data_IF_385696300532
#
_entry.id   IF_385696300532
#
_cell.length_a   1.000
_cell.length_b   1.000
_cell.length_c   1.000
_cell.angle_alpha   90.00
_cell.angle_beta   90.00
_cell.angle_gamma   90.00
#
_symmetry.space_group_name_H-M   'P 1'
#
loop_
_entity.id
_entity.type
_entity.pdbx_description
1 polymer ?
#
# COMPACT_ATOMS: atom_id res chain seq x y z
N UNK A 1 -1.52 3.07 -32.23
CA UNK A 1 -1.84 3.58 -30.90
C UNK A 1 -1.53 2.36 -29.86
N UNK A 2 -0.87 2.34 -29.10
CA UNK A 2 -1.29 1.43 -27.68
C UNK A 2 -2.14 0.96 -26.87
N UNK A 3 -2.98 0.24 -26.93
CA UNK A 3 -3.67 0.01 -26.10
C UNK A 3 -3.70 0.44 -24.87
N UNK A 4 -4.32 1.45 -24.09
CA UNK A 4 -4.43 2.02 -22.98
C UNK A 4 -4.15 0.68 -21.85
N UNK A 5 -4.79 -0.09 -22.11
CA UNK A 5 -4.96 -1.04 -21.30
C UNK A 5 -3.52 -2.37 -20.81
N UNK A 6 -3.07 -2.56 -22.06
CA UNK A 6 -1.52 -2.63 -21.90
C UNK A 6 -0.20 -1.36 -21.34
N UNK A 7 -0.79 -0.19 -21.89
CA UNK A 7 0.02 0.45 -21.46
C UNK A 7 0.25 0.74 -19.53
N UNK A 8 -1.45 0.88 -18.88
CA UNK A 8 -1.52 0.07 -17.99
C UNK A 8 -0.56 -0.99 -17.27
N UNK A 9 -0.75 -1.85 -17.71
CA UNK A 9 0.01 -3.27 -17.19
C UNK A 9 1.49 -3.51 -17.51
N UNK A 10 1.78 -2.35 -18.42
CA UNK A 10 3.34 -2.56 -18.44
C UNK A 10 3.61 -0.91 -17.52
N UNK A 11 3.20 -0.15 -17.22
CA UNK A 11 3.58 0.81 -15.89
C UNK A 11 3.66 -0.10 -14.65
N UNK A 12 2.58 -0.81 -14.41
CA UNK A 12 2.17 -1.53 -13.15
C UNK A 12 3.61 -2.54 -13.24
N UNK A 13 3.92 -3.38 -13.77
CA UNK A 13 4.79 -4.32 -14.24
C UNK A 13 6.09 -3.46 -13.49
N UNK A 14 6.32 -2.54 -14.53
CA UNK A 14 8.00 -1.42 -14.30
C UNK A 14 7.68 -0.63 -12.92
N UNK A 15 6.76 -0.59 -12.37
CA UNK A 15 6.41 -0.56 -10.92
C UNK A 15 6.55 -1.45 -9.87
N UNK A 16 6.36 -2.64 -9.97
CA UNK A 16 6.90 -4.03 -9.27
C UNK A 16 8.07 -3.91 -9.85
N UNK A 17 8.48 -3.85 -10.80
CA UNK A 17 10.44 -4.21 -10.48
C UNK A 17 11.38 -2.94 -9.89
N UNK A 18 10.81 -2.06 -10.07
CA UNK A 18 11.10 -0.79 -9.03
C UNK A 18 11.10 -0.86 -7.93
N UNK A 19 10.47 -1.34 -7.23
CA UNK A 19 9.96 -1.93 -5.81
C UNK A 19 10.85 -2.68 -5.38
N UNK A 20 10.92 -4.12 -5.94
CA UNK A 20 11.93 -4.64 -5.39
C UNK A 20 12.95 -4.47 -5.76
N UNK A 21 13.79 -3.79 -6.29
CA UNK A 21 15.33 -2.91 -6.33
C UNK A 21 15.24 -2.21 -5.47
N UNK A 22 14.44 -0.84 -4.68
CA UNK A 22 14.68 0.29 -4.59
C UNK A 22 14.07 0.15 -3.01
N UNK A 23 13.10 -0.56 -2.64
CA UNK A 23 12.28 -0.63 -1.51
C UNK A 23 12.60 -2.23 -0.75
N UNK A 24 13.81 -2.84 -0.60
CA UNK A 24 14.26 -4.09 -0.47
C UNK A 24 13.98 -4.35 0.65
N UNK A 25 14.63 -2.88 1.29
CA UNK A 25 14.77 -2.94 2.89
C UNK A 25 13.14 -2.72 4.03
N UNK A 26 12.27 -2.37 3.03
CA UNK A 26 11.01 -2.36 3.70
C UNK A 26 9.80 -3.95 3.99
N UNK A 27 10.62 -5.00 2.96
CA UNK A 27 10.01 -6.16 3.08
C UNK A 27 9.91 -6.87 4.22
N UNK A 28 9.03 -7.32 4.10
CA UNK A 28 8.40 -8.45 5.53
C UNK A 28 10.21 -9.07 5.74
N UNK A 29 10.17 -9.65 7.48
CA UNK A 29 11.16 -9.71 7.79
C UNK A 29 11.63 -11.39 7.04
N UNK A 30 10.62 -12.21 6.82
CA UNK A 30 10.99 -13.63 6.58
C UNK A 30 11.26 -13.60 5.03
N UNK A 31 11.16 -12.37 4.17
CA UNK A 31 11.10 -12.27 2.66
C UNK A 31 12.70 -13.04 2.45
N UNK A 32 12.81 -13.69 1.74
CA UNK A 32 14.03 -13.75 1.09
C UNK A 32 15.01 -12.39 0.64
N UNK A 33 14.04 -11.97 -0.26
CA UNK A 33 14.74 -10.84 -0.93
C UNK A 33 14.56 -9.31 -0.10
N UNK A 34 14.51 -9.63 1.22
CA UNK A 34 15.15 -8.37 2.02
C UNK A 34 16.34 -8.23 2.43
N UNK A 35 16.28 -7.08 2.15
CA UNK A 35 18.16 -6.93 2.54
C UNK A 35 18.14 -6.78 3.69
N UNK A 36 19.67 -7.70 4.21
CA UNK A 36 20.04 -7.86 5.82
C UNK A 36 20.25 -6.40 5.77
N UNK A 37 20.39 -6.63 7.62
CA UNK A 37 20.56 -5.00 8.18
C UNK A 37 22.27 -5.29 8.20
N UNK A 38 23.28 -4.00 8.41
CA UNK A 38 24.49 -4.13 8.35
C UNK A 38 24.96 -3.67 9.63
N UNK A 39 25.97 -4.33 10.03
CA UNK A 39 26.83 -3.30 11.18
C UNK A 39 26.81 -1.65 10.81
N UNK A 40 26.19 -0.96 11.94
CA UNK A 40 26.68 0.40 12.25
C UNK A 40 25.36 1.14 11.10
N UNK A 41 24.07 0.30 10.79
CA UNK A 41 22.94 0.52 10.55
C UNK A 41 21.74 0.88 11.56
N UNK A 42 21.08 2.01 11.55
CA UNK A 42 20.18 2.48 12.43
C UNK A 42 19.30 1.34 12.81
N UNK A 43 18.50 0.99 13.41
CA UNK A 43 17.67 -0.05 14.30
C UNK A 43 16.59 1.20 14.69
N UNK A 44 15.40 1.44 13.60
CA UNK A 44 14.24 2.49 14.16
C UNK A 44 13.75 1.32 15.14
N UNK A 45 12.70 2.01 15.94
CA UNK A 45 11.42 1.14 16.63
C UNK A 45 10.64 0.81 16.16
N UNK A 46 9.88 1.62 15.34
CA UNK A 46 8.93 1.21 13.93
C UNK A 46 9.08 1.64 12.85
N UNK A 47 9.04 1.08 11.49
CA UNK A 47 8.97 1.23 10.34
C UNK A 47 7.72 0.53 9.42
N UNK A 48 7.96 1.42 7.97
CA UNK A 48 6.60 0.57 6.98
C UNK A 48 7.43 -0.90 6.47
N UNK A 49 6.12 -1.56 6.26
CA UNK A 49 6.81 -2.93 6.23
C UNK A 49 5.53 -3.30 4.59
N UNK A 50 6.09 -3.42 3.33
CA UNK A 50 5.47 -3.40 2.48
C UNK A 50 6.30 -4.53 1.34
N UNK A 51 5.58 -4.84 0.54
CA UNK A 51 5.87 -5.09 -1.03
C UNK A 51 5.64 -4.85 -2.36
N UNK A 52 6.02 -5.10 -3.17
CA UNK A 52 5.33 -4.07 -4.82
C UNK A 52 3.87 -3.98 -4.99
N UNK A 53 3.42 -4.82 -3.53
CA UNK A 53 1.72 -4.56 -3.48
C UNK A 53 1.26 -3.57 -3.24
N UNK A 54 1.81 -2.97 -2.20
CA UNK A 54 1.56 -1.69 -1.72
C UNK A 54 1.77 -0.85 -2.83
N UNK A 55 3.02 -1.10 -3.67
CA UNK A 55 3.66 0.30 -4.31
C UNK A 55 2.45 0.52 -5.78
N UNK A 56 2.47 -0.87 -6.07
CA UNK A 56 1.65 -1.30 -7.54
C UNK A 56 0.20 -0.71 -7.35
N UNK A 57 -0.58 -1.17 -6.39
CA UNK A 57 -1.85 -0.49 -5.95
C UNK A 57 -2.05 1.27 -5.33
N UNK A 58 -0.97 1.51 -5.20
CA UNK A 58 -1.00 3.25 -4.74
C UNK A 58 -0.82 3.20 -6.48
N UNK A 59 0.17 3.41 -7.10
CA UNK A 59 0.32 3.52 -8.31
C UNK A 59 -1.01 3.57 -9.22
N UNK A 60 -1.58 2.36 -9.67
CA UNK A 60 -3.14 1.91 -10.34
C UNK A 60 -3.80 2.72 -9.65
N UNK A 61 -4.24 3.74 -8.56
CA UNK A 61 -5.09 4.38 -8.02
C UNK A 61 -4.55 5.91 -8.84
N UNK A 62 -3.29 5.75 -9.01
CA UNK A 62 -2.68 7.16 -9.38
C UNK A 62 -3.51 7.19 -10.91
N UNK A 63 -2.86 6.05 -11.60
CA UNK A 63 -3.46 6.31 -12.72
C UNK A 63 -4.68 5.81 -13.25
N UNK A 64 -5.78 5.26 -12.49
CA UNK A 64 -6.89 5.74 -12.41
C UNK A 64 -7.84 6.98 -12.13
N UNK A 65 -7.15 7.94 -11.60
CA UNK A 65 -6.50 9.16 -11.32
C UNK A 65 -8.46 9.77 -10.68
N UNK A 66 -9.36 9.20 -10.20
CA UNK A 66 -10.09 9.20 -8.94
C UNK A 66 -9.65 9.08 -7.56
N UNK A 67 -8.99 11.09 -7.43
CA UNK A 67 -8.37 11.59 -5.98
C UNK A 67 -9.08 11.51 -4.69
N UNK A 68 -10.17 11.07 -4.34
CA UNK A 68 -11.24 11.25 -3.74
C UNK A 68 -11.40 9.58 -3.00
N UNK A 69 -12.24 8.97 -2.05
CA UNK A 69 -12.96 7.94 -1.85
C UNK A 69 -13.48 7.64 -2.91
N UNK A 70 -13.07 5.71 -3.30
CA UNK A 70 -13.84 5.03 -4.45
C UNK A 70 -13.76 3.95 -4.44
N UNK A 71 -13.93 3.41 -5.28
CA UNK A 71 -13.79 1.80 -5.54
C UNK A 71 -13.10 1.10 -4.41
N UNK A 72 -11.50 1.51 -4.46
CA UNK A 72 -10.37 0.90 -3.79
C UNK A 72 -10.68 1.36 -2.04
N UNK A 73 -11.11 2.65 -2.07
CA UNK A 73 -11.82 2.75 -0.46
C UNK A 73 -12.88 2.13 0.12
N UNK A 74 -13.66 2.00 -0.41
CA UNK A 74 -14.60 1.12 -0.23
C UNK A 74 -14.64 -0.35 -0.05
N UNK A 75 -14.02 -1.04 -0.77
CA UNK A 75 -13.51 -2.08 -0.92
C UNK A 75 -12.68 -2.60 0.77
N UNK A 76 -11.75 -1.59 0.55
CA UNK A 76 -11.03 -1.37 1.63
C UNK A 76 -11.82 -1.77 3.44
N UNK A 77 -13.30 -0.53 3.34
CA UNK A 77 -14.20 -0.69 4.19
C UNK A 77 -14.51 -1.68 4.24
N UNK A 78 -14.98 -2.70 3.37
CA UNK A 78 -15.60 -3.70 3.84
C UNK A 78 -14.48 -4.95 3.96
N UNK A 79 -13.80 -5.22 3.35
CA UNK A 79 -12.66 -5.97 4.12
C UNK A 79 -12.23 -5.20 5.70
N UNK A 80 -11.70 -4.38 5.68
CA UNK A 80 -11.61 -4.05 7.41
C UNK A 80 -12.98 -4.47 8.45
N UNK A 81 -13.88 -4.09 8.16
CA UNK A 81 -14.78 -4.41 8.52
C UNK A 81 -14.90 -5.62 9.08
N UNK A 82 -15.02 -6.77 7.91
CA UNK A 82 -14.83 -7.98 8.39
C UNK A 82 -13.14 -8.74 8.66
N UNK A 83 -12.39 -8.60 8.67
CA UNK A 83 -10.90 -8.42 9.08
C UNK A 83 -11.27 -8.38 10.42
N UNK A 84 -12.05 -7.39 11.36
CA UNK A 84 -12.33 -6.68 12.54
C UNK A 84 -13.16 -7.39 13.50
N UNK A 85 -14.41 -8.30 12.39
CA UNK A 85 -15.82 -8.34 12.62
C UNK A 85 -16.72 -7.66 13.24
N UNK A 86 -16.52 -6.58 12.36
CA UNK A 86 -17.55 -5.59 13.00
C UNK A 86 -18.75 -5.32 11.78
N UNK A 87 -19.79 -4.89 12.03
CA UNK A 87 -20.58 -4.37 11.12
C UNK A 87 -19.86 -3.42 9.58
N UNK A 88 -19.65 -2.31 10.43
CA UNK A 88 -19.00 -1.04 9.10
C UNK A 88 -17.57 -0.90 10.03
N UNK A 89 -16.73 0.04 8.94
CA UNK A 89 -15.44 0.39 9.16
C UNK A 89 -15.98 2.16 8.43
N UNK A 90 -15.14 2.86 8.54
CA UNK A 90 -15.05 4.04 8.15
C UNK A 90 -13.93 4.37 7.74
N UNK A 91 -13.49 5.14 6.83
CA UNK A 91 -12.17 5.65 6.48
C UNK A 91 -12.34 7.28 6.59
N UNK A 92 -11.49 7.64 7.43
CA UNK A 92 -11.01 9.12 7.67
C UNK A 92 -9.48 9.09 7.85
N UNK A 93 -8.81 10.84 7.45
CA UNK A 93 -7.36 10.96 7.17
C UNK A 93 -6.46 10.69 7.82
N UNK A 94 -6.95 10.16 9.47
CA UNK A 94 -5.89 9.33 10.94
C UNK A 94 -6.40 9.22 11.88
N UNK A 95 -5.52 8.45 12.57
CA UNK A 95 -6.26 8.29 13.84
C UNK A 95 -6.76 8.87 14.50
N UNK A 96 -6.43 10.50 14.66
CA UNK A 96 -6.77 11.22 15.72
C UNK A 96 -7.99 11.62 15.28
N UNK A 97 -8.67 11.89 13.79
CA UNK A 97 -9.98 11.49 13.08
C UNK A 97 -10.95 10.82 13.57
N UNK A 98 -10.63 9.77 13.60
CA UNK A 98 -11.10 8.58 13.91
C UNK A 98 -11.46 8.68 15.83
N UNK A 99 -10.64 9.41 16.22
CA UNK A 99 -10.90 9.55 17.70
C UNK A 99 -11.80 10.36 17.88
N UNK A 100 -11.99 11.57 16.85
CA UNK A 100 -12.62 13.07 17.28
C UNK A 100 -14.21 12.53 16.34
N UNK A 101 -14.41 11.90 15.70
CA UNK A 101 -15.46 11.48 15.08
C UNK A 101 -16.46 10.22 15.62
N UNK A 102 -16.06 9.84 16.64
CA UNK A 102 -16.29 8.47 17.72
C UNK A 102 -17.27 9.20 19.14
N UNK A 103 -16.79 10.19 19.41
CA UNK A 103 -17.29 11.32 20.42
C UNK A 103 -18.73 12.26 19.75
#
# INVERSE_FOLDING_TARGET
MSDPQALKQEILRLTREYSRQVHAGFRPAADPQRSPWQQGSAIPYAGRVFTEDEVEAAVSATLDFWLTLGSEGEAFQRELAAFLGVRHSLLVNSGSSANLIAI
#
